data_IF_463116664467
#
_entry.id   IF_463116664467
#
_cell.length_a   1.000
_cell.length_b   1.000
_cell.length_c   1.000
_cell.angle_alpha   90.00
_cell.angle_beta   90.00
_cell.angle_gamma   90.00
#
_symmetry.space_group_name_H-M   'P 1'
#
loop_
_entity.id
_entity.type
_entity.pdbx_description
1 polymer ?
#
# COMPACT_ATOMS: atom_id res chain seq x y z
N UNK A 1 7.79 -8.43 -21.63
CA UNK A 1 6.95 -8.13 -22.28
C UNK A 1 5.68 -9.26 -21.79
N UNK A 2 4.55 -8.66 -21.91
CA UNK A 2 3.49 -9.40 -21.27
C UNK A 2 2.41 -9.85 -22.58
N UNK A 3 2.06 -11.07 -22.98
CA UNK A 3 1.22 -11.23 -23.87
C UNK A 3 0.61 -12.56 -23.33
N UNK A 4 -0.93 -12.53 -23.49
CA UNK A 4 -2.08 -13.10 -23.10
C UNK A 4 -2.97 -13.60 -23.70
N UNK A 5 -3.01 -14.78 -23.87
CA UNK A 5 -4.31 -15.38 -24.69
C UNK A 5 -5.51 -15.86 -24.27
N UNK A 6 -6.65 -15.19 -24.47
CA UNK A 6 -7.73 -15.87 -23.80
C UNK A 6 -8.78 -16.14 -24.24
N UNK A 7 -9.36 -17.66 -24.54
CA UNK A 7 -10.16 -17.92 -25.31
C UNK A 7 -11.65 -18.26 -24.24
N UNK A 8 -12.79 -17.27 -24.48
CA UNK A 8 -13.59 -17.31 -24.04
C UNK A 8 -14.92 -18.09 -24.32
N UNK A 9 -15.14 -19.37 -23.29
CA UNK A 9 -16.09 -20.39 -23.30
C UNK A 9 -17.19 -20.44 -24.59
N UNK A 10 -17.54 -19.16 -24.31
CA UNK A 10 -18.79 -18.67 -25.34
C UNK A 10 -18.62 -18.27 -26.60
N UNK A 11 -17.64 -17.83 -26.84
CA UNK A 11 -17.22 -17.23 -28.01
C UNK A 11 -16.01 -18.02 -29.10
N UNK A 12 -16.46 -18.13 -30.28
CA UNK A 12 -15.42 -18.44 -31.02
C UNK A 12 -14.65 -17.61 -31.56
N UNK A 13 -14.18 -16.81 -30.88
CA UNK A 13 -13.61 -15.33 -31.24
C UNK A 13 -11.85 -15.57 -30.42
N UNK A 14 -11.05 -16.05 -30.55
CA UNK A 14 -9.68 -15.65 -29.65
C UNK A 14 -9.14 -14.19 -29.16
N UNK A 15 -8.56 -13.90 -28.52
CA UNK A 15 -8.50 -12.19 -28.33
C UNK A 15 -7.19 -12.30 -27.79
N UNK A 16 -6.66 -11.42 -28.24
CA UNK A 16 -5.17 -11.20 -28.04
C UNK A 16 -4.62 -10.15 -27.04
N UNK A 17 -4.76 -9.93 -26.23
CA UNK A 17 -4.17 -9.16 -25.08
C UNK A 17 -2.67 -9.00 -25.35
N UNK A 18 -1.80 -7.66 -26.02
CA UNK A 18 -0.64 -7.43 -25.30
C UNK A 18 -0.05 -6.24 -24.50
N UNK A 19 0.69 -6.44 -23.70
CA UNK A 19 1.26 -4.86 -22.80
C UNK A 19 2.25 -5.19 -22.85
N UNK A 20 2.71 -4.05 -22.96
CA UNK A 20 4.17 -3.49 -22.90
C UNK A 20 4.03 -2.27 -21.86
N UNK A 21 5.39 -2.68 -21.25
CA UNK A 21 6.27 -1.55 -20.56
C UNK A 21 7.30 -1.06 -20.68
N UNK A 22 7.60 0.20 -21.01
CA UNK A 22 8.80 1.10 -21.75
C UNK A 22 9.11 1.60 -20.41
N UNK A 23 10.73 1.58 -19.83
CA UNK A 23 11.12 2.81 -19.39
C UNK A 23 11.20 3.68 -19.96
N UNK A 24 10.50 4.67 -19.46
CA UNK A 24 11.04 6.48 -20.30
C UNK A 24 12.60 6.79 -19.00
N UNK A 25 12.36 7.08 -18.37
CA UNK A 25 13.14 7.62 -17.18
C UNK A 25 13.03 6.71 -15.80
N UNK A 26 13.41 6.54 -14.67
CA UNK A 26 13.62 6.47 -13.38
C UNK A 26 12.75 5.87 -12.74
N UNK A 27 11.26 7.25 -12.61
CA UNK A 27 10.18 7.08 -12.43
C UNK A 27 9.45 6.83 -13.26
N UNK A 28 9.28 7.05 -14.77
CA UNK A 28 8.52 7.27 -15.94
C UNK A 28 8.35 6.00 -16.90
N UNK A 29 7.10 5.30 -16.86
CA UNK A 29 6.72 4.04 -17.66
C UNK A 29 5.66 4.60 -18.39
N UNK A 30 6.00 3.96 -19.53
CA UNK A 30 5.15 4.49 -20.54
C UNK A 30 4.11 2.72 -20.43
N UNK A 31 2.64 2.56 -20.38
CA UNK A 31 1.84 1.05 -20.32
C UNK A 31 1.21 0.92 -22.27
N UNK A 32 1.76 0.66 -23.01
CA UNK A 32 0.94 0.41 -24.01
C UNK A 32 0.01 -1.33 -23.88
N UNK A 33 -1.41 -0.99 -24.44
CA UNK A 33 -2.18 -1.92 -23.93
C UNK A 33 -3.04 -1.96 -25.38
N UNK A 34 -2.97 -3.24 -25.58
CA UNK A 34 -3.46 -3.32 -27.25
C UNK A 34 -4.38 -4.86 -26.89
N UNK A 35 -5.87 -4.38 -27.48
CA UNK A 35 -6.69 -6.24 -27.54
C UNK A 35 -7.12 -5.82 -29.31
N UNK A 36 -7.15 -7.19 -29.67
CA UNK A 36 -7.41 -7.45 -30.69
C UNK A 36 -8.11 -8.51 -30.87
N UNK A 37 -9.44 -8.62 -31.54
CA UNK A 37 -10.48 -9.62 -31.50
C UNK A 37 -10.07 -10.44 -32.76
N UNK A 38 -9.26 -11.58 -33.30
CA UNK A 38 -9.66 -12.73 -34.16
C UNK A 38 -10.04 -12.68 -35.01
N UNK A 39 -11.81 -12.24 -34.70
CA UNK A 39 -12.92 -13.00 -35.20
C UNK A 39 -13.05 -12.01 -36.81
N UNK A 40 -13.04 -10.97 -36.15
CA UNK A 40 -13.11 -9.55 -36.97
C UNK A 40 -11.88 -8.91 -38.06
N UNK A 41 -10.67 -9.41 -37.57
CA UNK A 41 -9.44 -8.43 -37.73
C UNK A 41 -9.60 -6.91 -37.06
N UNK A 42 -10.39 -6.40 -36.31
CA UNK A 42 -10.12 -5.32 -36.34
C UNK A 42 -9.67 -5.14 -34.33
N UNK A 43 -8.92 -3.99 -34.41
CA UNK A 43 -8.65 -3.66 -33.01
C UNK A 43 -9.33 -3.21 -32.08
N UNK A 44 -9.69 -3.75 -31.27
CA UNK A 44 -11.18 -3.97 -30.03
C UNK A 44 -10.63 -3.04 -29.31
N UNK A 45 -9.48 -2.48 -28.60
CA UNK A 45 -8.68 -1.21 -27.93
C UNK A 45 -7.60 -1.41 -28.04
N UNK A 46 -6.84 0.07 -27.96
CA UNK A 46 -5.75 0.28 -27.69
C UNK A 46 -5.80 1.60 -26.83
N UNK A 47 -4.64 1.70 -25.98
CA UNK A 47 -4.54 2.58 -25.12
C UNK A 47 -3.00 2.56 -24.44
N UNK A 48 -2.35 4.16 -24.67
CA UNK A 48 -1.16 4.64 -24.03
C UNK A 48 -1.07 4.84 -22.74
N UNK A 49 -0.55 4.55 -21.83
CA UNK A 49 -0.60 5.34 -20.46
C UNK A 49 0.54 5.56 -19.63
N UNK A 50 0.79 6.99 -19.73
CA UNK A 50 2.04 7.45 -19.13
C UNK A 50 1.91 7.02 -17.53
N UNK A 51 2.53 6.76 -16.39
CA UNK A 51 2.63 6.43 -15.41
C UNK A 51 3.98 7.25 -14.51
N UNK A 52 3.48 8.28 -13.76
CA UNK A 52 4.88 8.75 -13.26
C UNK A 52 4.82 8.61 -11.80
N UNK A 53 5.73 7.32 -11.17
CA UNK A 53 5.78 6.84 -10.06
C UNK A 53 7.16 8.44 -9.48
N UNK A 54 6.99 9.19 -8.70
CA UNK A 54 7.58 10.02 -8.18
C UNK A 54 8.11 9.00 -6.36
N UNK A 55 8.79 8.73 -6.13
CA UNK A 55 8.88 8.23 -4.96
C UNK A 55 9.55 9.40 -4.30
N UNK A 56 8.70 10.14 -3.87
CA UNK A 56 9.67 11.26 -3.13
C UNK A 56 9.88 10.19 -1.90
N UNK A 57 11.18 10.50 -1.66
CA UNK A 57 11.60 9.98 -0.17
C UNK A 57 11.13 10.50 0.84
N UNK A 58 10.30 10.10 1.42
CA UNK A 58 9.74 10.93 2.47
C UNK A 58 10.34 10.37 3.72
N UNK A 59 11.52 10.96 3.99
CA UNK A 59 12.19 10.46 4.59
C UNK A 59 11.58 10.60 6.40
N UNK A 60 10.73 9.63 6.93
CA UNK A 60 10.29 9.64 8.13
C UNK A 60 11.30 8.95 8.87
N UNK A 61 11.80 9.51 10.08
CA UNK A 61 12.41 9.00 10.89
C UNK A 61 11.53 9.39 12.11
N UNK A 62 11.74 8.31 13.21
CA UNK A 62 10.95 8.29 14.41
C UNK A 62 11.81 7.60 15.34
N UNK A 63 11.94 8.08 16.69
CA UNK A 63 12.15 7.37 17.82
C UNK A 63 11.61 7.05 18.72
N UNK A 64 11.25 5.55 18.47
CA UNK A 64 10.31 5.07 19.58
C UNK A 64 11.32 4.26 20.65
N UNK A 65 10.86 4.45 21.76
CA UNK A 65 10.62 3.78 23.39
C UNK A 65 9.66 3.00 23.10
N UNK A 66 9.42 1.77 23.38
CA UNK A 66 8.76 0.78 23.49
C UNK A 66 9.18 -0.07 25.01
N UNK A 67 8.42 -0.12 26.06
CA UNK A 67 8.78 -0.83 27.35
C UNK A 67 7.66 -2.23 27.13
N UNK A 68 7.61 -3.12 27.37
CA UNK A 68 6.67 -4.28 28.05
C UNK A 68 6.75 -5.04 28.87
N UNK A 69 5.68 -4.76 29.82
CA UNK A 69 5.69 -5.21 31.04
C UNK A 69 4.94 -6.94 31.19
N UNK A 70 5.86 -7.41 31.27
CA UNK A 70 4.92 -9.16 30.87
C UNK A 70 4.78 -9.19 32.59
N UNK A 71 3.47 -10.03 32.40
CA UNK A 71 2.22 -10.31 33.73
C UNK A 71 2.43 -9.20 35.14
N UNK A 72 2.15 -8.32 34.72
CA UNK A 72 1.75 -7.22 35.71
C UNK A 72 0.37 -7.65 36.42
N UNK A 73 -0.42 -8.26 36.20
CA UNK A 73 -1.32 -9.51 37.00
C UNK A 73 -1.34 -10.49 36.25
N UNK A 74 -1.98 -11.73 36.52
CA UNK A 74 -1.73 -12.78 35.80
C UNK A 74 -2.49 -12.36 34.41
N UNK A 75 -2.14 -12.94 33.60
CA UNK A 75 -2.69 -12.96 31.91
C UNK A 75 -2.74 -11.31 31.44
N UNK A 76 -2.33 -10.36 32.53
CA UNK A 76 -1.78 -9.26 31.66
C UNK A 76 -0.57 -8.53 31.70
N UNK A 77 -0.73 -8.20 30.65
CA UNK A 77 1.03 -7.42 29.18
C UNK A 77 0.46 -5.81 29.73
N UNK A 78 0.99 -5.28 29.71
CA UNK A 78 1.40 -3.63 29.28
C UNK A 78 2.43 -3.52 28.65
N UNK A 79 2.06 -2.66 27.56
CA UNK A 79 3.10 -2.18 26.76
C UNK A 79 2.87 -0.22 26.68
N UNK A 80 3.65 -0.12 26.92
CA UNK A 80 3.94 1.47 27.05
C UNK A 80 4.89 2.02 26.31
N UNK A 81 4.61 2.83 24.67
CA UNK A 81 5.63 3.52 23.64
C UNK A 81 5.26 4.91 24.11
N UNK A 82 6.93 5.01 23.59
CA UNK A 82 6.50 6.43 23.63
C UNK A 82 7.58 7.29 22.43
N UNK A 83 7.06 7.61 21.38
CA UNK A 83 7.59 7.87 20.15
C UNK A 83 7.84 9.40 19.69
N UNK A 84 8.85 10.00 18.96
CA UNK A 84 9.20 11.24 18.65
C UNK A 84 9.11 11.03 17.17
N UNK A 85 8.56 11.67 16.31
CA UNK A 85 8.49 11.67 14.86
C UNK A 85 9.38 13.07 14.63
N UNK A 86 10.74 12.64 14.18
CA UNK A 86 12.19 13.71 14.39
C UNK A 86 11.58 14.92 12.99
N UNK A 87 10.88 14.73 12.19
CA UNK A 87 10.74 15.50 10.81
C UNK A 87 9.13 16.52 11.41
N UNK A 88 8.23 15.60 11.63
CA UNK A 88 7.05 16.17 12.00
C UNK A 88 7.23 16.93 13.44
N UNK A 89 8.00 16.67 14.55
CA UNK A 89 8.46 17.22 15.45
C UNK A 89 7.49 16.58 16.45
N UNK A 90 6.86 15.92 16.12
CA UNK A 90 5.32 15.35 16.85
C UNK A 90 5.64 13.82 18.26
N UNK A 91 6.24 14.23 19.33
CA UNK A 91 5.99 13.11 20.18
C UNK A 91 4.99 12.71 20.43
N UNK A 92 4.32 11.11 20.33
CA UNK A 92 3.03 10.57 20.52
C UNK A 92 3.33 9.68 21.51
N UNK A 93 2.37 9.21 22.08
CA UNK A 93 2.38 8.33 23.42
C UNK A 93 1.20 7.23 23.36
N UNK A 94 1.20 5.93 23.50
CA UNK A 94 0.66 4.84 23.39
C UNK A 94 0.89 3.72 24.40
N UNK A 95 -0.34 3.59 24.72
CA UNK A 95 -0.57 2.55 26.19
C UNK A 95 -1.02 1.81 25.42
N UNK A 96 -0.98 -0.05 25.72
CA UNK A 96 -1.69 -0.77 25.11
C UNK A 96 -1.69 -2.06 26.56
N UNK A 97 -2.99 -2.02 26.61
CA UNK A 97 -2.95 -3.25 28.05
C UNK A 97 -4.18 -4.41 27.15
N UNK A 98 -3.45 -5.16 27.27
CA UNK A 98 -4.15 -6.68 26.63
C UNK A 98 -5.21 -6.29 25.33
N UNK A 99 -6.61 -5.97 25.62
CA UNK A 99 -7.32 -5.88 24.66
C UNK A 99 -7.45 -4.25 24.36
N UNK A 100 -7.03 -3.07 24.76
CA UNK A 100 -7.31 -1.94 24.42
C UNK A 100 -5.70 -1.11 24.50
N UNK A 101 -6.12 -0.10 23.36
CA UNK A 101 -4.87 0.83 23.26
C UNK A 101 -5.14 2.15 23.27
N UNK A 102 -4.42 3.12 23.93
CA UNK A 102 -5.09 5.00 24.04
C UNK A 102 -3.78 5.05 23.64
N UNK A 103 -3.93 5.87 22.17
CA UNK A 103 -3.28 6.53 21.89
C UNK A 103 -3.31 7.77 21.95
N UNK A 104 -2.46 8.42 22.48
CA UNK A 104 -2.21 10.10 22.39
C UNK A 104 -0.86 10.78 21.98
N UNK A 105 -1.00 12.62 21.15
CA UNK A 105 -0.56 13.22 20.44
C UNK A 105 -0.14 14.50 21.22
N UNK A 106 0.64 15.16 21.11
CA UNK A 106 0.83 16.51 21.33
C UNK A 106 -0.17 17.64 21.19
N UNK A 107 -0.30 17.32 19.77
CA UNK A 107 -1.64 17.94 19.25
C UNK A 107 -2.93 17.81 20.02
N UNK A 108 -3.39 16.92 20.99
CA UNK A 108 -4.47 16.79 21.83
C UNK A 108 -5.50 15.94 21.09
N UNK A 109 -4.94 15.39 19.67
CA UNK A 109 -5.36 14.25 19.15
C UNK A 109 -5.22 13.20 20.24
N UNK A 110 -6.36 12.11 20.49
CA UNK A 110 -6.03 10.97 20.84
C UNK A 110 -7.15 10.00 20.48
N UNK A 111 -6.63 8.84 20.61
CA UNK A 111 -7.96 7.59 20.06
C UNK A 111 -7.43 6.64 21.30
N UNK A 112 -8.63 5.73 21.57
CA UNK A 112 -8.95 4.97 21.86
C UNK A 112 -9.32 3.58 21.38
N UNK A 113 -8.52 2.45 21.07
CA UNK A 113 -9.35 1.16 20.38
C UNK A 113 -9.23 -0.14 21.13
N UNK A 114 -10.64 -0.50 21.20
CA UNK A 114 -10.68 -1.78 22.09
C UNK A 114 -11.09 -2.76 20.61
N UNK A 115 -10.53 -3.98 21.17
CA UNK A 115 -10.42 -5.29 20.45
C UNK A 115 -11.44 -6.31 20.95
N UNK A 116 -12.31 -6.37 20.88
CA UNK A 116 -13.31 -7.61 21.53
C UNK A 116 -13.20 -9.12 21.08
#
# INVERSE_FOLDING_TARGET
>A
METSLRLGGDSKALRIHAKEKFPIDSGVHLQAHGEIDTSTGAPSYLALIVRNSYPEMKQRGAVEFAWSIFNFKKDQDVRIKLGYEVFDKMPYFQVRENNWTLNADISGKWNVRFDM
#
